data_IF_587868660241
#
_entry.id   IF_587868660241
#
_cell.length_a   1.000
_cell.length_b   1.000
_cell.length_c   1.000
_cell.angle_alpha   90.00
_cell.angle_beta   90.00
_cell.angle_gamma   90.00
#
_symmetry.space_group_name_H-M   'P 1'
#
loop_
_entity.id
_entity.type
_entity.pdbx_description
1 polymer ?
#
# COMPACT_ATOMS: atom_id res chain seq x y z
N UNK A 1 6.88 31.68 -1.63
CA UNK A 1 5.62 31.56 -3.20
C UNK A 1 6.61 30.61 -4.49
N UNK A 2 7.45 30.85 -4.64
CA UNK A 2 8.05 30.07 -5.68
C UNK A 2 8.29 28.08 -5.59
N UNK A 3 8.45 27.75 -4.09
CA UNK A 3 8.28 26.14 -3.96
C UNK A 3 7.17 25.67 -4.39
N UNK A 4 5.44 26.25 -3.67
CA UNK A 4 4.53 26.41 -3.87
C UNK A 4 4.41 26.84 -4.94
N UNK A 5 4.24 27.24 -6.00
CA UNK A 5 4.05 27.41 -7.51
C UNK A 5 5.07 26.32 -8.53
N UNK A 6 6.32 25.71 -7.80
CA UNK A 6 6.84 24.18 -8.33
C UNK A 6 6.10 22.94 -7.85
N UNK A 7 5.41 22.94 -6.74
CA UNK A 7 4.47 21.94 -7.02
C UNK A 7 3.08 21.79 -7.23
N UNK A 8 2.26 22.86 -7.79
CA UNK A 8 1.41 23.10 -8.48
C UNK A 8 1.82 22.84 -9.77
N UNK A 9 3.10 23.29 -10.68
CA UNK A 9 3.44 23.05 -11.95
C UNK A 9 3.62 21.45 -11.76
N UNK A 10 4.35 20.60 -10.72
CA UNK A 10 4.63 19.42 -10.76
C UNK A 10 2.93 18.29 -10.48
N UNK A 11 1.87 18.89 -9.86
CA UNK A 11 0.76 18.50 -10.18
C UNK A 11 0.08 18.37 -11.09
N UNK A 12 -0.05 19.73 -11.85
CA UNK A 12 -0.54 19.84 -13.42
C UNK A 12 0.26 18.51 -14.48
N UNK A 13 1.80 18.14 -14.31
CA UNK A 13 2.12 16.95 -14.81
C UNK A 13 2.14 16.22 -15.07
N UNK A 14 2.05 16.28 -13.58
CA UNK A 14 1.25 14.68 -12.77
C UNK A 14 0.00 14.22 -13.26
N UNK A 15 -0.78 15.39 -13.76
CA UNK A 15 -2.51 15.29 -13.91
C UNK A 15 -2.08 14.82 -15.50
N UNK A 16 -1.36 15.19 -16.42
CA UNK A 16 -1.10 14.89 -17.91
C UNK A 16 -0.98 13.79 -17.70
N UNK A 17 -0.31 13.07 -17.14
CA UNK A 17 0.73 11.35 -16.88
C UNK A 17 2.18 11.77 -17.22
N UNK A 18 2.77 12.93 -17.16
CA UNK A 18 4.21 13.52 -17.58
C UNK A 18 4.58 13.24 -16.38
N UNK A 19 5.18 11.75 -15.52
CA UNK A 19 5.75 11.84 -14.42
C UNK A 19 7.53 12.13 -14.28
N UNK A 20 7.91 12.21 -15.39
CA UNK A 20 8.93 12.66 -15.27
C UNK A 20 9.25 14.42 -15.09
N UNK A 21 8.50 15.17 -15.94
CA UNK A 21 8.81 16.45 -15.97
C UNK A 21 7.63 16.61 -14.40
N UNK A 22 7.21 16.11 -13.86
CA UNK A 22 6.22 16.36 -12.63
C UNK A 22 7.77 15.97 -11.41
N UNK A 23 8.21 14.69 -11.64
CA UNK A 23 9.30 14.69 -10.46
C UNK A 23 9.97 16.14 -10.82
N UNK A 24 10.41 16.57 -11.85
CA UNK A 24 11.52 17.71 -12.12
C UNK A 24 10.58 18.49 -11.28
N UNK A 25 9.86 19.13 -11.28
CA UNK A 25 9.21 19.83 -10.58
C UNK A 25 9.00 19.70 -9.09
N UNK A 26 8.52 19.14 -8.74
CA UNK A 26 8.60 18.21 -7.34
C UNK A 26 10.22 18.31 -6.62
N UNK A 27 10.99 18.11 -7.31
CA UNK A 27 12.38 18.17 -6.96
C UNK A 27 13.10 19.22 -6.99
N UNK A 28 12.70 20.13 -7.99
CA UNK A 28 12.62 22.51 -7.29
C UNK A 28 12.16 22.70 -6.29
N UNK A 29 10.86 22.00 -6.13
CA UNK A 29 10.13 22.63 -5.03
C UNK A 29 10.56 21.92 -3.68
N UNK A 30 11.53 20.97 -3.74
CA UNK A 30 12.00 20.21 -2.44
C UNK A 30 13.46 20.81 -2.15
N UNK A 31 14.24 21.37 -3.12
CA UNK A 31 15.55 22.44 -2.87
C UNK A 31 15.06 23.59 -2.80
N UNK A 32 14.17 24.75 -3.25
CA UNK A 32 13.66 25.43 -2.58
C UNK A 32 13.51 25.49 -0.82
N UNK A 33 12.60 24.11 -0.73
CA UNK A 33 11.29 24.48 0.86
C UNK A 33 12.26 22.79 0.62
N UNK A 34 13.49 22.69 1.69
CA UNK A 34 13.22 21.33 1.84
C UNK A 34 12.31 20.51 3.45
N UNK A 35 11.56 21.36 3.82
CA UNK A 35 10.87 21.11 5.20
C UNK A 35 9.40 20.91 5.01
N UNK A 36 8.75 21.09 3.93
CA UNK A 36 7.38 20.80 3.47
C UNK A 36 7.55 19.20 3.07
N UNK A 37 6.30 18.82 3.79
CA UNK A 37 6.32 17.03 3.38
C UNK A 37 5.44 17.06 2.37
N UNK A 38 4.76 17.82 1.63
CA UNK A 38 3.61 17.65 0.26
C UNK A 38 4.61 17.04 -0.65
N UNK A 39 5.82 18.28 -0.57
CA UNK A 39 6.58 17.58 -1.88
C UNK A 39 7.42 16.47 -1.78
N UNK A 40 7.74 15.89 -1.16
CA UNK A 40 8.14 15.20 -0.83
C UNK A 40 7.47 12.96 -0.92
N UNK A 41 5.86 13.92 -0.63
CA UNK A 41 4.75 12.94 -0.69
C UNK A 41 4.76 12.91 -2.34
N UNK A 42 3.86 13.87 -2.92
CA UNK A 42 3.92 13.76 -4.03
C UNK A 42 5.07 13.26 -5.30
N UNK A 43 6.55 13.89 -4.91
CA UNK A 43 7.51 12.76 -5.23
C UNK A 43 7.43 11.35 -5.78
N UNK A 44 7.33 10.91 -4.12
CA UNK A 44 7.03 9.78 -4.00
C UNK A 44 6.02 8.98 -4.68
N UNK A 45 4.99 9.60 -4.92
CA UNK A 45 3.61 9.32 -5.62
C UNK A 45 4.08 8.75 -7.13
N UNK A 46 5.09 10.43 -7.39
CA UNK A 46 5.13 10.02 -8.69
C UNK A 46 6.40 9.06 -9.38
N UNK A 47 7.35 9.12 -8.42
CA UNK A 47 8.02 7.76 -8.22
C UNK A 47 7.42 6.86 -8.82
N UNK A 48 6.43 6.39 -7.79
CA UNK A 48 5.88 5.10 -7.66
C UNK A 48 4.94 4.60 -9.45
N UNK A 49 4.63 5.95 -9.83
CA UNK A 49 4.28 5.68 -10.97
C UNK A 49 5.14 5.41 -12.50
N UNK A 50 6.62 5.67 -12.33
CA UNK A 50 7.33 5.83 -12.86
C UNK A 50 8.24 4.30 -12.69
N UNK A 51 7.87 3.46 -11.45
CA UNK A 51 8.80 1.96 -11.28
C UNK A 51 9.64 2.37 -10.27
N UNK A 52 10.11 3.59 -10.08
CA UNK A 52 10.88 3.76 -8.92
C UNK A 52 11.00 3.50 -7.46
N UNK A 53 10.34 2.73 -7.34
CA UNK A 53 9.90 2.18 -5.58
C UNK A 53 11.45 2.30 -4.95
N UNK A 54 12.51 2.12 -4.76
CA UNK A 54 13.54 2.35 -4.14
C UNK A 54 13.25 3.95 -3.27
N UNK A 55 13.08 4.85 -4.46
CA UNK A 55 13.56 6.20 -4.10
C UNK A 55 12.38 6.85 -3.56
N UNK A 56 10.96 6.47 -4.07
CA UNK A 56 9.78 6.51 -3.13
C UNK A 56 9.28 6.12 -2.23
N UNK A 57 10.21 5.01 -1.66
CA UNK A 57 10.09 4.58 -0.21
C UNK A 57 11.19 5.81 0.49
N UNK A 58 12.44 6.38 -0.04
CA UNK A 58 13.08 7.73 0.63
C UNK A 58 12.35 8.93 0.93
N UNK A 59 11.39 8.81 -0.36
CA UNK A 59 10.95 10.09 -0.07
C UNK A 59 9.73 10.17 0.45
N UNK A 60 9.09 9.18 0.63
CA UNK A 60 7.49 8.89 1.66
C UNK A 60 8.31 9.18 3.21
N UNK A 61 9.17 8.32 3.12
CA UNK A 61 9.70 8.75 4.60
C UNK A 61 10.02 9.86 5.13
N UNK A 62 10.56 10.46 4.11
CA UNK A 62 11.27 12.34 4.07
C UNK A 62 10.10 12.83 4.57
N UNK A 63 8.72 12.42 4.36
CA UNK A 63 7.73 12.94 3.79
C UNK A 63 7.35 12.76 5.59
N UNK A 64 7.24 11.13 5.72
CA UNK A 64 6.78 11.87 7.20
C UNK A 64 7.36 12.03 8.40
N UNK A 65 8.64 12.33 8.61
CA UNK A 65 9.30 12.82 8.92
C UNK A 65 8.97 14.14 9.53
N UNK A 66 8.57 14.97 8.25
CA UNK A 66 8.30 16.13 8.22
C UNK A 66 6.96 16.28 8.27
N UNK A 67 5.83 15.90 8.20
CA UNK A 67 4.27 15.60 8.29
C UNK A 67 3.74 14.07 8.42
N UNK A 68 2.99 14.31 9.69
CA UNK A 68 2.57 12.55 9.61
C UNK A 68 1.32 12.42 9.13
N UNK A 69 0.88 13.51 8.38
CA UNK A 69 -0.54 13.76 7.97
C UNK A 69 -0.91 13.17 6.43
N UNK A 70 0.23 13.30 5.56
CA UNK A 70 0.31 12.90 4.27
C UNK A 70 0.54 11.51 3.92
N UNK A 71 0.83 10.60 4.98
CA UNK A 71 0.98 9.01 4.61
C UNK A 71 0.05 8.52 4.27
N UNK A 72 -1.46 8.89 5.31
CA UNK A 72 -2.94 8.23 4.18
C UNK A 72 -3.30 8.24 3.22
N UNK A 73 -2.60 9.65 2.12
CA UNK A 73 -2.93 9.00 0.47
C UNK A 73 -1.92 8.05 -0.14
N UNK A 74 -0.59 7.50 0.51
CA UNK A 74 -0.20 6.80 -0.17
C UNK A 74 -0.45 5.37 0.53
N UNK A 75 -0.89 4.99 1.40
CA UNK A 75 -1.00 3.62 1.81
C UNK A 75 -2.48 3.28 1.36
N UNK A 76 -3.64 4.26 0.98
CA UNK A 76 -5.00 3.92 0.39
C UNK A 76 -4.34 3.48 -1.30
N UNK A 77 -3.23 3.90 -1.85
CA UNK A 77 -2.73 3.62 -3.16
C UNK A 77 -1.97 2.81 -3.46
N UNK A 78 -0.97 1.95 -2.20
CA UNK A 78 -0.26 0.96 -1.86
C UNK A 78 -0.66 -0.39 -2.11
N UNK A 79 -2.35 -0.64 -1.67
CA UNK A 79 -2.85 -1.99 -1.58
C UNK A 79 -3.24 -2.66 -2.83
N UNK A 80 -2.18 -2.09 -3.97
CA UNK A 80 -1.93 -3.02 -5.20
C UNK A 80 -0.49 -3.64 -5.52
N UNK A 81 0.32 -3.88 -4.43
CA UNK A 81 1.71 -4.27 -4.47
C UNK A 81 2.67 -5.34 -3.72
N UNK A 82 1.48 -6.14 -3.58
CA UNK A 82 1.49 -6.98 -2.82
C UNK A 82 2.99 -7.92 -2.73
N UNK A 83 4.38 -7.49 -3.15
CA UNK A 83 5.59 -8.52 -2.86
C UNK A 83 6.37 -7.08 -2.05
N UNK A 84 6.33 -5.99 -2.58
CA UNK A 84 7.16 -4.89 -2.22
C UNK A 84 6.31 -4.01 -0.92
N UNK A 85 5.35 -3.89 -0.88
CA UNK A 85 4.38 -3.02 0.29
C UNK A 85 4.75 -3.53 1.49
N UNK A 86 5.05 -4.67 1.57
CA UNK A 86 5.19 -5.37 3.44
C UNK A 86 6.72 -5.01 3.95
N UNK A 87 7.57 -4.49 3.46
CA UNK A 87 8.79 -4.21 3.66
C UNK A 87 8.73 -2.25 3.73
N UNK A 88 7.89 -1.73 2.69
CA UNK A 88 7.90 -0.58 3.03
C UNK A 88 6.80 -0.29 3.91
N UNK A 89 5.61 -1.21 4.41
CA UNK A 89 5.09 -0.67 5.28
C UNK A 89 5.73 -0.59 6.93
N UNK A 90 6.31 -1.56 7.04
CA UNK A 90 6.70 -2.30 8.41
C UNK A 90 7.99 -1.23 8.76
N UNK A 91 8.78 -0.78 7.68
CA UNK A 91 9.58 0.87 8.37
C UNK A 91 8.87 2.25 7.92
N UNK A 92 7.43 1.99 7.12
CA UNK A 92 7.48 3.01 8.01
C UNK A 92 6.57 3.28 9.45
N UNK A 93 6.38 2.63 9.45
CA UNK A 93 5.36 2.08 10.43
C UNK A 93 6.52 2.07 12.48
N UNK A 94 7.74 2.21 12.19
CA UNK A 94 8.95 2.70 13.59
C UNK A 94 8.41 3.73 13.60
N UNK A 95 7.97 5.26 12.32
CA UNK A 95 8.50 6.53 12.56
C UNK A 95 6.54 6.81 13.58
N UNK A 96 5.73 6.27 13.48
CA UNK A 96 4.46 6.63 13.90
C UNK A 96 4.07 6.11 14.78
N UNK A 97 4.45 5.94 16.20
CA UNK A 97 4.27 6.15 17.57
C UNK A 97 3.12 6.99 18.27
N UNK A 98 2.25 7.69 17.56
CA UNK A 98 1.82 8.63 17.94
C UNK A 98 -0.04 8.44 17.59
N UNK A 99 -0.24 7.91 16.45
CA UNK A 99 -1.25 8.14 15.59
C UNK A 99 -1.80 6.53 15.99
N UNK A 100 -3.57 6.97 17.06
CA UNK A 100 -4.32 5.20 17.56
C UNK A 100 -4.79 5.03 15.93
N UNK A 101 -5.40 5.66 15.21
CA UNK A 101 -5.57 4.93 13.90
C UNK A 101 -5.05 4.33 13.42
N UNK A 102 -3.54 4.70 12.87
CA UNK A 102 -2.74 4.03 12.32
C UNK A 102 -2.37 2.72 12.77
N UNK A 103 -2.43 2.96 14.16
CA UNK A 103 -1.69 1.73 14.77
C UNK A 103 -3.05 0.82 14.97
N UNK A 104 -4.08 0.92 14.77
CA UNK A 104 -5.95 0.20 14.80
C UNK A 104 -5.34 -0.44 13.15
N UNK A 105 -4.86 0.24 12.11
CA UNK A 105 -4.79 -0.26 10.62
C UNK A 105 -3.80 -1.09 10.33
N UNK A 106 -2.34 -1.13 11.50
CA UNK A 106 -0.98 -1.33 11.42
C UNK A 106 -1.57 -3.15 12.25
N UNK A 107 -2.76 -2.81 13.42
CA UNK A 107 -3.16 -4.14 13.61
C UNK A 107 -4.05 -4.89 13.00
N UNK A 108 -4.94 -4.27 11.75
CA UNK A 108 -5.31 -4.70 10.79
C UNK A 108 -4.92 -5.61 9.89
N UNK A 109 -3.47 -4.66 9.60
CA UNK A 109 -2.82 -5.04 8.39
C UNK A 109 -1.75 -6.24 8.94
N UNK A 110 -1.61 -6.10 9.89
CA UNK A 110 -0.22 -7.04 10.72
C UNK A 110 -1.32 -8.60 10.75
N UNK A 111 -2.80 -8.73 10.95
CA UNK A 111 -4.06 -9.94 11.25
C UNK A 111 -3.78 -10.58 9.98
N UNK A 112 -4.12 -10.07 9.20
CA UNK A 112 -4.20 -10.17 7.41
C UNK A 112 -2.90 -10.89 7.24
N UNK A 113 -1.60 -10.26 7.65
CA UNK A 113 -0.25 -11.16 7.36
C UNK A 113 -0.17 -12.49 7.74
N UNK A 114 -0.62 -12.56 9.25
CA UNK A 114 -0.90 -13.75 10.04
C UNK A 114 -1.93 -14.90 9.36
N UNK A 115 -2.80 -14.14 8.84
CA UNK A 115 -3.81 -15.90 8.63
C UNK A 115 -3.40 -15.46 6.85
N UNK A 116 -2.57 -14.92 6.24
CA UNK A 116 -2.16 -15.44 4.70
C UNK A 116 -0.90 -16.37 5.06
N UNK A 117 -0.12 -16.25 6.26
CA UNK A 117 1.07 -17.09 6.47
C UNK A 117 0.08 -18.30 6.98
N UNK A 118 -0.82 -18.61 8.22
CA UNK A 118 -1.38 -19.56 8.25
C UNK A 118 -2.30 -20.34 7.34
N UNK A 119 -2.78 -19.34 6.30
CA UNK A 119 -3.24 -20.07 5.17
C UNK A 119 -2.16 -20.88 4.24
N UNK A 120 -0.90 -20.06 4.53
CA UNK A 120 0.61 -21.08 3.13
C UNK A 120 0.52 -22.21 3.98
N UNK A 121 0.69 -22.84 5.08
CA UNK A 121 0.90 -23.76 5.89
C UNK A 121 -0.20 -24.69 6.35
N UNK A 122 -1.16 -24.27 6.12
CA UNK A 122 -2.15 -24.75 6.34
C UNK A 122 -2.75 -25.31 4.68
N UNK A 123 -2.54 -24.70 3.56
CA UNK A 123 -2.29 -25.38 2.06
C UNK A 123 -1.52 -26.09 1.68
N UNK A 124 -0.20 -26.06 2.50
CA UNK A 124 0.44 -27.01 2.33
C UNK A 124 0.53 -28.64 3.14
N UNK A 125 -0.54 -28.24 4.44
CA UNK A 125 -1.40 -29.56 4.65
C UNK A 125 -2.34 -29.97 4.25
N UNK A 126 -2.80 -29.61 3.52
CA UNK A 126 -3.90 -29.36 2.60
C UNK A 126 -5.05 -29.86 3.29
N UNK A 127 -5.22 -28.79 4.44
CA UNK A 127 -6.20 -28.56 5.03
C UNK A 127 -7.42 -26.96 4.84
N UNK A 128 -7.56 -27.47 3.40
CA UNK A 128 -8.30 -25.94 2.86
C UNK A 128 -9.72 -25.88 3.35
N UNK A 129 -10.18 -26.42 4.60
CA UNK A 129 -11.62 -25.80 5.10
C UNK A 129 -10.64 -24.36 5.94
N UNK A 130 -9.33 -24.81 7.15
CA UNK A 130 -8.66 -23.86 7.38
C UNK A 130 -8.33 -22.40 6.51
N UNK A 131 -8.05 -22.60 5.38
CA UNK A 131 -7.33 -21.77 4.48
C UNK A 131 -8.67 -21.05 3.98
N UNK A 132 -9.90 -21.56 3.59
CA UNK A 132 -11.04 -20.94 3.56
C UNK A 132 -11.37 -19.85 4.42
N UNK A 133 -11.45 -20.13 5.70
CA UNK A 133 -11.50 -19.92 6.84
C UNK A 133 -10.44 -18.30 7.55
N UNK A 134 -9.31 -19.00 7.03
CA UNK A 134 -8.52 -17.42 6.90
C UNK A 134 -8.10 -16.65 6.09
N UNK A 135 -8.90 -17.01 4.61
CA UNK A 135 -9.31 -15.99 3.57
C UNK A 135 -10.61 -15.44 3.97
N UNK A 136 -11.64 -16.06 4.68
CA UNK A 136 -12.75 -15.08 4.90
C UNK A 136 -12.41 -13.98 6.08
N UNK A 137 -11.35 -14.15 7.21
CA UNK A 137 -11.18 -13.32 7.88
C UNK A 137 -10.31 -12.18 7.50
N UNK A 138 -9.32 -12.83 6.09
CA UNK A 138 -8.18 -11.59 5.46
C UNK A 138 -9.79 -10.74 4.69
N UNK A 139 -10.20 -11.37 3.99
CA UNK A 139 -11.28 -10.04 3.77
C UNK A 139 -12.24 -9.49 3.91
N UNK A 140 -12.25 -9.83 5.67
CA UNK A 140 -13.25 -8.48 6.30
C UNK A 140 -12.72 -7.49 6.65
N UNK A 141 -10.99 -7.78 6.60
CA UNK A 141 -10.43 -6.24 6.25
C UNK A 141 -9.52 -6.13 5.21
N UNK A 142 -9.75 -7.10 4.11
CA UNK A 142 -9.20 -6.20 2.59
C UNK A 142 -10.17 -6.93 1.48
N UNK A 143 -11.60 -6.35 1.16
CA UNK A 143 -12.49 -6.81 0.69
C UNK A 143 -12.39 -7.21 -0.77
N UNK A 144 -11.18 -5.68 -1.58
CA UNK A 144 -10.84 -5.80 -3.12
C UNK A 144 -9.57 -6.79 -3.25
N UNK A 145 -8.99 -7.46 -2.31
CA UNK A 145 -8.09 -8.17 -2.41
C UNK A 145 -8.73 -9.50 -3.27
N UNK A 146 -8.16 -9.54 -4.78
CA UNK A 146 -8.51 -10.77 -6.11
C UNK A 146 -8.22 -11.83 -5.29
N UNK A 147 -6.43 -11.63 -5.00
CA UNK A 147 -5.75 -12.81 -4.95
C UNK A 147 -6.59 -14.09 -3.81
N UNK A 148 -7.04 -13.40 -2.69
CA UNK A 148 -7.46 -14.06 -1.54
C UNK A 148 -8.95 -14.58 -1.96
N UNK A 149 -9.39 -14.13 -2.92
CA UNK A 149 -10.97 -14.67 -3.69
C UNK A 149 -10.83 -15.66 -4.55
N UNK A 150 -9.42 -15.53 -5.31
CA UNK A 150 -9.00 -16.89 -5.90
C UNK A 150 -8.62 -18.16 -5.30
N UNK A 151 -7.57 -17.89 -4.48
CA UNK A 151 -7.35 -19.17 -3.69
C UNK A 151 -8.07 -19.24 -2.78
N UNK A 152 -9.31 -18.60 -2.47
CA UNK A 152 -10.79 -19.18 -1.58
C UNK A 152 -11.07 -19.73 -2.54
N UNK A 153 -11.08 -19.39 -3.60
CA UNK A 153 -12.63 -20.13 -4.58
C UNK A 153 -11.89 -21.53 -5.07
N UNK A 154 -10.56 -21.61 -5.64
CA UNK A 154 -9.83 -22.60 -5.54
C UNK A 154 -9.70 -23.52 -4.48
N UNK A 155 -9.83 -23.48 -2.93
CA UNK A 155 -9.99 -24.21 -1.86
C UNK A 155 -11.45 -24.70 -1.49
N UNK A 156 -12.39 -24.20 -1.96
CA UNK A 156 -13.35 -24.44 -1.98
C UNK A 156 -14.13 -25.33 -3.60
N UNK A 157 -13.39 -25.05 -4.14
CA UNK A 157 -13.54 -26.11 -5.20
C UNK A 157 -12.77 -27.46 -4.96
N UNK A 158 -11.86 -27.46 -4.36
CA UNK A 158 -11.17 -28.70 -3.86
C UNK A 158 -11.82 -29.31 -2.28
N UNK A 159 -12.42 -28.51 -2.30
CA UNK A 159 -13.45 -29.18 -0.96
C UNK A 159 -14.93 -29.75 -1.40
N UNK A 160 -14.88 -29.55 -3.33
CA UNK A 160 -16.00 -30.69 -3.57
C UNK A 160 -17.11 -29.37 -3.10
N UNK A 161 -16.98 -28.10 -2.84
CA UNK A 161 -18.46 -26.98 -2.87
C UNK A 161 -18.26 -25.88 -3.68
N UNK A 162 -18.98 -26.30 -5.21
CA UNK A 162 -18.43 -25.68 -6.26
C UNK A 162 -19.70 -24.31 -6.22
N UNK A 163 -20.72 -24.62 -5.54
CA UNK A 163 -21.77 -23.40 -5.89
C UNK A 163 -21.10 -21.95 -5.33
N UNK A 164 -20.43 -22.33 -4.03
CA UNK A 164 -19.70 -21.03 -3.10
C UNK A 164 -18.26 -20.81 -3.55
N UNK A 165 -17.73 -21.92 -4.10
CA UNK A 165 -16.38 -21.50 -5.48
C UNK A 165 -16.90 -20.10 -6.65
N UNK A 166 -17.83 -20.34 -6.90
CA UNK A 166 -18.48 -19.56 -8.34
C UNK A 166 -18.81 -18.21 -7.92
N UNK A 167 -19.77 -18.00 -6.50
CA UNK A 167 -20.30 -16.99 -5.68
C UNK A 167 -18.81 -16.47 -5.71
N UNK A 168 -17.46 -16.77 -5.17
CA UNK A 168 -16.70 -15.59 -4.39
C UNK A 168 -15.84 -14.99 -5.85
N UNK A 169 -15.83 -16.22 -6.68
CA UNK A 169 -14.71 -15.87 -8.29
C UNK A 169 -15.65 -14.27 -9.09
#
# INVERSE_FOLDING_TARGET
>A
REAESFKEQGNAYYAKKDYNEAYNYYTKAIDTCPNNASYYGNRAATLMMLGRFREALGDAQQSVRLDDSFVRVLIVRNDCLQSFGEKMRCRLLELDHKNTQAQQELKNASTVLEYEKIAEVDFEKRDFRKVVFCMDRALEFAPACHRFKILKAECLALLGRYPEAQSVA
#
